data_IF_922118395214
#
_entry.id   IF_922118395214
#
_cell.length_a   1.000
_cell.length_b   1.000
_cell.length_c   1.000
_cell.angle_alpha   90.00
_cell.angle_beta   90.00
_cell.angle_gamma   90.00
#
_symmetry.space_group_name_H-M   'P 1'
#
loop_
_entity.id
_entity.type
_entity.pdbx_description
1 polymer ?
#
# COMPACT_ATOMS: atom_id res chain seq x y z
N UNK A 1 54.05 -5.39 -31.77
CA UNK A 1 55.04 -4.20 -31.37
C UNK A 1 54.36 -4.47 -29.91
N UNK A 2 55.34 -5.65 -29.07
CA UNK A 2 55.14 -6.17 -27.94
C UNK A 2 55.57 -5.02 -26.86
N UNK A 3 54.66 -5.40 -25.70
CA UNK A 3 55.21 -5.09 -24.16
C UNK A 3 54.02 -4.59 -23.26
N UNK A 4 53.94 -5.17 -21.63
CA UNK A 4 55.00 -5.75 -21.02
C UNK A 4 54.05 -5.99 -20.04
N UNK A 5 53.83 -7.53 -19.53
CA UNK A 5 53.29 -8.34 -18.18
C UNK A 5 54.04 -6.96 -16.59
N UNK A 6 53.92 -6.87 -15.83
CA UNK A 6 53.99 -6.33 -14.84
C UNK A 6 53.36 -7.30 -13.43
N UNK A 7 54.05 -8.02 -13.06
CA UNK A 7 54.24 -9.55 -11.45
C UNK A 7 54.18 -8.18 -10.41
N UNK A 8 53.11 -7.90 -9.71
CA UNK A 8 53.74 -7.81 -7.74
C UNK A 8 52.84 -8.54 -7.14
N UNK A 9 54.72 -9.09 -6.33
CA UNK A 9 54.65 -9.65 -5.22
C UNK A 9 53.75 -9.82 -3.75
N UNK A 10 53.48 -10.71 -3.10
CA UNK A 10 52.77 -10.90 -2.01
C UNK A 10 54.01 -11.09 -1.12
N UNK A 11 54.02 -10.29 0.03
CA UNK A 11 54.81 -9.91 1.24
C UNK A 11 53.79 -10.12 1.88
N UNK A 12 54.52 -11.49 2.75
CA UNK A 12 53.41 -12.52 4.16
C UNK A 12 54.33 -11.25 5.43
N UNK A 13 53.97 -11.12 6.07
CA UNK A 13 54.20 -10.37 7.81
C UNK A 13 53.46 -11.84 8.49
N UNK A 14 54.42 -12.48 9.53
CA UNK A 14 53.72 -13.00 10.76
C UNK A 14 54.32 -12.15 11.44
N UNK A 15 53.05 -12.50 12.77
CA UNK A 15 53.27 -11.57 13.88
C UNK A 15 53.43 -12.65 14.90
N UNK A 16 54.17 -12.43 15.78
CA UNK A 16 54.02 -13.73 16.80
C UNK A 16 53.72 -13.28 18.09
N UNK A 17 52.91 -14.43 18.54
CA UNK A 17 52.36 -14.47 20.04
C UNK A 17 53.06 -14.36 21.41
N UNK A 18 53.26 -13.33 22.60
CA UNK A 18 53.66 -13.28 23.54
C UNK A 18 53.17 -13.59 24.26
N UNK A 19 52.80 -15.07 24.76
CA UNK A 19 51.78 -15.29 26.14
C UNK A 19 52.58 -14.40 27.44
N UNK A 20 52.01 -14.04 28.26
CA UNK A 20 52.62 -13.79 29.84
C UNK A 20 51.76 -14.40 30.77
N UNK A 21 51.90 -15.32 31.18
CA UNK A 21 51.08 -15.79 32.52
C UNK A 21 51.76 -15.42 33.71
N UNK A 22 50.42 -14.36 34.04
CA UNK A 22 51.03 -14.14 35.59
C UNK A 22 49.48 -14.94 36.49
N UNK A 23 49.72 -15.57 37.59
CA UNK A 23 49.06 -16.26 38.59
C UNK A 23 49.29 -15.66 39.86
N UNK A 24 48.28 -15.55 40.94
CA UNK A 24 47.65 -15.36 41.68
C UNK A 24 46.65 -15.79 42.77
N UNK A 25 46.51 -17.21 42.97
CA UNK A 25 45.91 -17.01 44.65
C UNK A 25 44.57 -16.68 44.82
N UNK A 26 43.44 -17.88 45.53
CA UNK A 26 42.57 -17.71 46.39
C UNK A 26 41.72 -17.01 46.91
N UNK A 27 40.68 -16.73 46.89
CA UNK A 27 39.65 -15.95 48.17
C UNK A 27 38.59 -16.54 47.91
N UNK A 28 38.22 -17.59 48.60
CA UNK A 28 36.47 -18.40 48.72
C UNK A 28 35.49 -17.47 49.58
N UNK A 29 35.24 -16.55 48.57
CA UNK A 29 33.63 -15.87 48.89
C UNK A 29 32.60 -16.95 47.96
N UNK A 30 31.62 -17.49 49.10
CA UNK A 30 30.47 -18.00 48.77
C UNK A 30 29.52 -16.76 48.84
N UNK A 31 29.34 -16.68 47.37
CA UNK A 31 27.86 -15.97 46.84
C UNK A 31 26.68 -16.63 46.68
N UNK A 32 25.55 -16.94 47.58
CA UNK A 32 24.32 -17.43 47.25
C UNK A 32 23.79 -16.48 46.22
N UNK A 33 23.89 -17.76 44.57
CA UNK A 33 23.28 -17.07 43.35
C UNK A 33 21.79 -18.10 43.97
N UNK A 34 21.20 -16.87 44.24
CA UNK A 34 19.52 -17.05 43.60
C UNK A 34 19.48 -17.26 42.47
N UNK A 35 18.66 -17.93 41.54
CA UNK A 35 18.71 -18.29 39.89
C UNK A 35 17.14 -17.14 40.05
N UNK A 36 17.68 -16.13 39.82
CA UNK A 36 15.87 -15.45 38.84
C UNK A 36 16.27 -16.15 37.42
N UNK A 37 15.49 -17.37 37.54
CA UNK A 37 15.36 -17.80 36.36
C UNK A 37 14.35 -16.06 35.51
N UNK A 38 14.90 -15.92 34.45
CA UNK A 38 14.25 -15.22 33.05
C UNK A 38 13.37 -15.76 32.81
N UNK A 39 12.01 -15.43 32.31
CA UNK A 39 11.17 -16.24 31.66
C UNK A 39 11.71 -16.11 30.24
N UNK A 40 11.95 -17.20 29.67
CA UNK A 40 11.90 -17.58 28.12
C UNK A 40 10.40 -17.16 27.37
N UNK A 41 10.80 -16.31 26.42
CA UNK A 41 9.39 -15.61 25.70
C UNK A 41 9.12 -16.97 25.50
N UNK A 42 7.48 -17.48 25.82
CA UNK A 42 6.79 -18.35 24.75
C UNK A 42 6.94 -18.63 23.42
N UNK A 43 7.87 -18.90 23.11
CA UNK A 43 7.82 -18.79 21.32
C UNK A 43 6.56 -19.39 21.05
N UNK A 44 5.77 -20.26 21.66
CA UNK A 44 4.61 -21.01 20.77
C UNK A 44 3.07 -20.75 20.04
N UNK A 45 2.98 -19.38 20.53
CA UNK A 45 1.67 -19.18 19.79
C UNK A 45 2.28 -18.44 18.05
N UNK A 46 1.99 -19.98 17.54
CA UNK A 46 1.75 -19.18 15.85
C UNK A 46 0.83 -18.06 15.72
N UNK A 47 0.66 -17.25 15.11
CA UNK A 47 0.06 -16.00 15.02
C UNK A 47 -0.67 -16.37 13.46
N UNK A 48 -2.07 -16.74 13.83
CA UNK A 48 -2.76 -16.79 12.71
C UNK A 48 -3.39 -15.75 12.02
N UNK A 49 -2.96 -15.44 10.82
CA UNK A 49 -3.11 -14.36 9.91
C UNK A 49 -4.26 -14.40 9.32
N UNK A 50 -5.01 -13.49 9.07
CA UNK A 50 -5.80 -14.02 7.98
C UNK A 50 -5.57 -14.12 6.29
N UNK A 51 -6.83 -14.78 5.79
CA UNK A 51 -6.61 -15.11 4.72
C UNK A 51 -7.75 -14.32 3.74
N UNK A 52 -7.29 -14.38 2.21
CA UNK A 52 -7.99 -13.35 1.11
C UNK A 52 -9.51 -14.36 1.62
N UNK A 53 -9.98 -15.46 1.78
CA UNK A 53 -10.86 -16.34 2.13
C UNK A 53 -11.41 -15.53 3.42
N UNK A 54 -10.81 -15.22 4.42
CA UNK A 54 -11.40 -14.33 5.55
C UNK A 54 -11.86 -13.26 5.32
N UNK A 55 -10.90 -12.36 4.87
CA UNK A 55 -11.42 -11.13 4.32
C UNK A 55 -13.05 -11.19 3.22
N UNK A 56 -12.59 -12.12 2.46
CA UNK A 56 -13.83 -12.03 1.41
C UNK A 56 -15.33 -12.38 2.21
N UNK A 57 -14.94 -12.99 3.23
CA UNK A 57 -16.45 -13.91 3.70
C UNK A 57 -16.70 -12.92 4.87
N UNK A 58 -16.08 -12.26 5.04
CA UNK A 58 -16.46 -10.71 6.33
C UNK A 58 -18.05 -10.37 6.02
N UNK A 59 -19.59 -10.09 6.96
CA UNK A 59 -20.47 -9.51 6.33
C UNK A 59 -20.03 -8.20 6.04
N UNK A 60 -21.02 -7.91 4.89
CA UNK A 60 -21.27 -6.70 4.57
C UNK A 60 -22.92 -6.15 3.56
N UNK A 61 -23.12 -5.33 3.92
CA UNK A 61 -24.49 -4.53 3.27
C UNK A 61 -24.17 -4.44 2.09
N UNK A 62 -25.77 -4.42 1.72
CA UNK A 62 -25.69 -3.95 -0.10
C UNK A 62 -25.04 -2.11 0.18
N UNK A 63 -24.34 -1.87 -1.26
CA UNK A 63 -24.18 -0.30 -1.13
C UNK A 63 -25.90 -0.21 -1.50
N UNK A 64 -25.87 1.48 -1.21
CA UNK A 64 -27.23 2.10 -1.00
C UNK A 64 -27.57 2.25 -2.71
N UNK A 65 -26.27 2.42 -3.94
CA UNK A 65 -26.58 2.55 -5.19
C UNK A 65 -25.62 2.23 -5.70
N UNK A 66 -25.28 1.17 -6.90
CA UNK A 66 -24.67 1.13 -7.81
C UNK A 66 -24.88 1.59 -9.18
N UNK A 67 -23.51 2.87 -9.66
CA UNK A 67 -23.51 3.31 -10.45
C UNK A 67 -22.88 3.30 -11.41
N UNK A 68 -22.79 3.49 -13.00
CA UNK A 68 -21.75 3.06 -13.85
C UNK A 68 -21.40 4.14 -14.17
N UNK A 69 -19.68 4.11 -14.15
CA UNK A 69 -19.00 5.45 -14.64
C UNK A 69 -18.22 4.82 -16.26
N UNK A 70 -18.77 3.69 -16.77
CA UNK A 70 -18.05 3.39 -18.44
C UNK A 70 -19.26 2.21 -19.08
N UNK A 71 -19.22 1.37 -19.96
CA UNK A 71 -19.86 0.91 -20.93
C UNK A 71 -19.91 -0.65 -20.53
N UNK A 72 -18.59 -0.80 -19.78
CA UNK A 72 -18.31 -2.30 -19.27
C UNK A 72 -19.23 -3.06 -17.96
N UNK A 73 -19.35 -3.79 -17.78
CA UNK A 73 -19.58 -4.42 -16.51
C UNK A 73 -18.88 -4.20 -15.53
N UNK A 74 -17.54 -3.93 -15.77
CA UNK A 74 -16.71 -3.72 -14.51
C UNK A 74 -16.51 -2.23 -14.25
N UNK A 75 -17.13 -1.52 -15.40
CA UNK A 75 -16.70 0.20 -14.89
C UNK A 75 -18.19 0.75 -13.86
N UNK A 76 -17.90 0.34 -12.78
CA UNK A 76 -18.99 0.98 -12.28
C UNK A 76 -18.80 0.94 -10.32
N UNK A 77 -19.40 1.97 -9.89
CA UNK A 77 -18.91 1.88 -8.04
C UNK A 77 -20.41 1.42 -7.17
N UNK A 78 -19.85 1.04 -6.13
CA UNK A 78 -21.02 1.28 -5.10
C UNK A 78 -20.96 2.14 -3.88
N UNK A 79 -22.26 3.00 -4.09
CA UNK A 79 -22.32 4.42 -3.34
C UNK A 79 -22.71 3.83 -2.35
N UNK A 80 -22.17 4.50 -0.82
CA UNK A 80 -22.75 4.40 0.33
C UNK A 80 -22.65 5.45 0.76
N UNK A 81 -23.95 5.91 1.46
CA UNK A 81 -23.94 7.46 1.64
C UNK A 81 -24.56 7.26 2.60
N UNK A 82 -24.10 8.21 4.34
CA UNK A 82 -24.34 8.15 5.51
C UNK A 82 -25.84 9.17 5.49
N UNK A 83 -26.67 8.65 6.85
CA UNK A 83 -27.63 9.59 7.03
C UNK A 83 -27.32 10.93 7.46
N UNK A 84 -28.39 11.93 6.71
CA UNK A 84 -28.08 13.15 7.44
C UNK A 84 -28.00 13.99 6.54
N UNK A 85 -27.98 15.17 6.70
CA UNK A 85 -28.02 16.77 5.72
C UNK A 85 -27.13 16.90 4.52
N UNK A 86 -25.60 16.30 5.09
CA UNK A 86 -24.27 15.99 4.27
C UNK A 86 -24.33 17.54 4.09
N UNK A 87 -23.19 18.08 3.27
CA UNK A 87 -22.23 17.11 2.23
C UNK A 87 -21.37 16.45 2.78
N UNK A 88 -21.58 14.97 2.50
CA UNK A 88 -20.60 14.45 3.40
C UNK A 88 -19.05 13.89 2.49
N UNK A 89 -17.88 13.96 3.63
CA UNK A 89 -16.79 13.60 2.69
C UNK A 89 -16.90 12.31 2.36
N UNK A 90 -16.29 12.17 1.43
CA UNK A 90 -16.02 10.83 0.26
C UNK A 90 -14.82 10.28 0.36
N UNK A 91 -14.69 8.68 0.99
CA UNK A 91 -13.70 8.05 0.44
C UNK A 91 -13.90 6.75 -0.74
N UNK A 92 -12.88 7.21 -1.62
CA UNK A 92 -12.89 6.50 -2.43
C UNK A 92 -12.19 5.16 -2.20
N UNK A 93 -13.05 3.92 -2.37
CA UNK A 93 -12.36 2.74 -2.63
C UNK A 93 -11.55 1.71 -3.05
N UNK A 94 -10.51 1.41 -3.57
CA UNK A 94 -10.14 0.43 -4.79
C UNK A 94 -9.96 -1.05 -3.98
N UNK A 95 -10.01 -1.78 -4.35
CA UNK A 95 -9.77 -3.41 -4.34
C UNK A 95 -8.52 -3.51 -4.71
N UNK A 96 -8.07 -4.27 -3.77
CA UNK A 96 -7.22 -5.66 -4.42
C UNK A 96 -7.61 -6.76 -5.14
N UNK A 97 -6.19 -7.58 -4.95
CA UNK A 97 -6.55 -8.72 -5.44
C UNK A 97 -5.63 -9.15 -7.00
N UNK A 98 -4.89 -8.64 -6.94
CA UNK A 98 -3.22 -8.95 -7.65
C UNK A 98 -3.87 -8.53 -8.80
N UNK A 99 -4.28 -7.46 -9.54
CA UNK A 99 -4.91 -6.90 -10.55
C UNK A 99 -5.83 -8.13 -11.29
N UNK A 100 -6.19 -9.52 -10.71
CA UNK A 100 -6.79 -10.60 -11.34
C UNK A 100 -8.52 -10.17 -11.55
N UNK A 101 -8.84 -10.51 -11.88
CA UNK A 101 -10.78 -10.82 -12.06
C UNK A 101 -10.95 -12.56 -11.31
N UNK A 102 -10.24 -12.99 -11.34
CA UNK A 102 -10.49 -13.92 -10.53
C UNK A 102 -10.25 -14.00 -9.22
N UNK A 103 -9.96 -13.27 -8.38
CA UNK A 103 -9.43 -12.99 -6.83
C UNK A 103 -10.55 -12.12 -6.22
N UNK A 104 -10.72 -10.68 -6.91
CA UNK A 104 -11.52 -9.82 -5.59
C UNK A 104 -12.51 -8.82 -7.11
N UNK A 105 -13.61 -8.57 -6.09
CA UNK A 105 -14.06 -7.54 -6.75
C UNK A 105 -14.33 -6.58 -5.49
N UNK A 106 -15.36 -5.58 -5.96
CA UNK A 106 -16.01 -4.42 -4.93
C UNK A 106 -16.15 -4.71 -3.95
N UNK A 107 -17.06 -5.69 -3.61
CA UNK A 107 -17.24 -6.10 -2.38
C UNK A 107 -16.44 -6.52 -1.42
N UNK A 108 -14.41 -6.76 -1.85
CA UNK A 108 -13.99 -7.11 -1.02
C UNK A 108 -13.99 -5.96 0.24
N UNK A 109 -14.08 -4.93 -0.36
CA UNK A 109 -13.75 -3.57 0.54
C UNK A 109 -15.12 -2.93 1.26
N UNK A 110 -15.95 -3.82 0.92
CA UNK A 110 -17.41 -3.56 1.49
C UNK A 110 -17.78 -3.25 2.66
N UNK A 111 -17.20 -4.13 3.58
CA UNK A 111 -17.08 -3.75 5.08
C UNK A 111 -16.35 -2.97 5.59
N UNK A 112 -15.43 -2.28 4.72
CA UNK A 112 -14.78 -1.17 5.30
C UNK A 112 -15.96 -0.26 4.46
N UNK A 113 -16.59 0.20 3.64
CA UNK A 113 -17.04 0.98 3.37
C UNK A 113 -18.11 1.05 4.18
N UNK A 114 -18.73 -0.16 4.97
CA UNK A 114 -19.94 -0.38 6.09
C UNK A 114 -19.58 1.10 7.32
N UNK A 115 -18.59 0.50 7.93
CA UNK A 115 -17.78 0.97 8.93
C UNK A 115 -17.76 2.44 8.77
N UNK A 116 -16.79 3.00 7.70
CA UNK A 116 -17.25 4.31 7.03
C UNK A 116 -18.27 4.84 7.26
N UNK A 117 -19.47 4.42 6.55
CA UNK A 117 -20.60 5.09 6.10
C UNK A 117 -21.34 5.01 7.69
N UNK A 118 -21.51 4.45 8.79
CA UNK A 118 -21.79 4.92 9.94
C UNK A 118 -21.21 5.33 10.44
N UNK A 119 -19.60 5.82 10.04
CA UNK A 119 -19.27 6.84 11.12
C UNK A 119 -19.43 8.29 10.41
N UNK A 120 -20.26 8.43 9.27
CA UNK A 120 -20.21 10.02 8.69
C UNK A 120 -19.72 9.90 7.35
N UNK A 121 -18.93 8.97 6.66
CA UNK A 121 -17.91 9.05 5.79
C UNK A 121 -18.53 8.59 4.18
N UNK A 122 -19.45 9.07 3.44
CA UNK A 122 -19.56 8.26 2.02
C UNK A 122 -18.41 7.68 1.35
N UNK A 123 -18.81 5.94 0.96
CA UNK A 123 -17.82 5.59 0.34
C UNK A 123 -18.45 5.31 -1.18
N UNK A 124 -17.51 5.11 -2.05
CA UNK A 124 -17.32 5.05 -3.63
C UNK A 124 -16.44 4.10 -3.94
N UNK A 125 -17.03 2.63 -3.89
CA UNK A 125 -16.14 1.67 -3.82
C UNK A 125 -16.25 1.31 -5.19
N UNK A 126 -15.03 1.57 -5.49
CA UNK A 126 -14.56 1.05 -7.61
C UNK A 126 -14.76 -0.42 -7.98
N UNK A 127 -15.30 -0.66 -8.77
CA UNK A 127 -15.08 -1.73 -9.27
C UNK A 127 -14.60 -1.22 -10.91
N UNK A 128 -13.54 -2.04 -11.52
CA UNK A 128 -12.51 -1.78 -12.34
C UNK A 128 -12.30 -3.19 -13.24
N UNK A 129 -11.93 -2.59 -15.04
CA UNK A 129 -11.43 -4.01 -15.25
C UNK A 129 -10.24 -4.43 -15.03
N UNK A 130 -9.57 -5.77 -14.80
CA UNK A 130 -8.79 -6.21 -14.27
C UNK A 130 -7.99 -7.66 -15.42
N UNK A 131 -6.79 -7.80 -15.10
CA UNK A 131 -6.05 -8.85 -15.96
C UNK A 131 -7.64 -10.31 -15.86
N UNK A 132 -7.46 -10.77 -17.44
CA UNK A 132 -8.59 -11.62 -17.73
C UNK A 132 -10.01 -11.30 -18.34
N UNK A 133 -10.15 -9.81 -18.54
CA UNK A 133 -11.22 -9.33 -18.95
C UNK A 133 -11.05 -8.18 -20.04
N UNK A 134 -11.87 -8.27 -20.61
CA UNK A 134 -11.14 -7.33 -22.12
C UNK A 134 -10.92 -5.93 -21.63
N UNK A 135 -10.05 -5.57 -22.50
CA UNK A 135 -9.65 -4.15 -22.14
C UNK A 135 -8.60 -3.86 -20.81
N UNK A 136 -8.40 -4.74 -20.19
CA UNK A 136 -7.35 -4.64 -19.05
C UNK A 136 -6.16 -4.14 -19.04
N UNK A 137 -5.44 -4.08 -18.01
CA UNK A 137 -4.02 -3.93 -17.93
C UNK A 137 -4.03 -2.45 -18.30
N UNK A 138 -2.98 -2.00 -19.08
CA UNK A 138 -2.48 -0.94 -19.95
C UNK A 138 -3.57 -0.46 -21.20
N UNK A 139 -4.01 0.27 -21.39
CA UNK A 139 -3.95 1.60 -20.23
C UNK A 139 -5.54 1.14 -19.00
N UNK A 140 -5.93 0.44 -19.58
CA UNK A 140 -7.70 0.15 -19.02
C UNK A 140 -8.03 0.50 -17.56
N UNK A 141 -7.40 -0.48 -17.11
CA UNK A 141 -7.26 -0.81 -15.62
C UNK A 141 -7.10 0.34 -14.75
N UNK A 142 -5.86 1.13 -15.10
CA UNK A 142 -5.66 2.77 -14.71
C UNK A 142 -6.82 3.51 -14.77
N UNK A 143 -7.00 3.64 -16.74
CA UNK A 143 -8.31 4.65 -16.68
C UNK A 143 -9.55 4.60 -15.94
N UNK A 144 -9.87 2.61 -15.88
CA UNK A 144 -11.21 2.97 -15.11
C UNK A 144 -10.76 3.42 -13.72
N UNK A 145 -10.12 3.72 -13.61
CA UNK A 145 -10.10 3.91 -12.02
C UNK A 145 -9.87 5.73 -11.65
N UNK A 146 -9.52 5.94 -12.77
CA UNK A 146 -9.40 7.58 -12.97
C UNK A 146 -10.89 7.79 -13.57
N UNK A 147 -11.48 7.67 -14.66
CA UNK A 147 -13.13 7.77 -14.59
C UNK A 147 -13.83 7.28 -13.35
N UNK A 148 -13.28 6.48 -12.72
CA UNK A 148 -14.39 6.18 -11.45
C UNK A 148 -14.34 7.03 -10.35
N UNK A 149 -13.01 7.77 -10.18
CA UNK A 149 -12.98 9.46 -9.30
C UNK A 149 -13.02 10.22 -10.09
N UNK A 150 -13.30 10.33 -11.27
CA UNK A 150 -14.07 11.70 -11.90
C UNK A 150 -15.89 11.62 -12.03
N UNK A 151 -15.89 10.67 -11.96
CA UNK A 151 -17.29 10.25 -11.69
C UNK A 151 -18.12 11.07 -10.04
N UNK A 152 -17.55 11.19 -9.63
CA UNK A 152 -17.85 11.82 -8.70
C UNK A 152 -18.64 12.71 -8.59
N UNK A 153 -17.81 14.14 -9.95
CA UNK A 153 -18.11 15.61 -10.33
C UNK A 153 -19.67 15.50 -10.65
N UNK A 154 -20.10 14.22 -10.95
CA UNK A 154 -21.38 13.92 -11.83
C UNK A 154 -22.31 13.39 -11.04
N UNK A 155 -21.70 12.94 -9.83
CA UNK A 155 -22.95 12.58 -8.68
C UNK A 155 -23.20 13.33 -7.20
N UNK A 156 -22.02 14.25 -7.65
CA UNK A 156 -21.83 14.80 -5.97
C UNK A 156 -23.08 15.51 -5.67
N UNK A 157 -23.61 16.23 -6.33
CA UNK A 157 -24.67 17.04 -5.87
C UNK A 157 -25.92 16.61 -5.47
N UNK A 158 -26.40 15.15 -6.54
CA UNK A 158 -27.43 14.50 -6.47
C UNK A 158 -27.44 13.99 -4.87
N UNK A 159 -26.04 13.62 -4.35
CA UNK A 159 -25.81 12.37 -3.25
C UNK A 159 -25.17 13.26 -1.92
N UNK A 160 -25.23 14.51 -2.29
CA UNK A 160 -24.60 15.30 -1.49
C UNK A 160 -23.08 14.83 -0.28
N UNK A 161 -22.51 14.83 -1.98
CA UNK A 161 -20.91 14.60 -1.79
C UNK A 161 -20.18 15.60 -1.76
N UNK A 162 -19.03 15.94 -0.36
CA UNK A 162 -18.31 16.81 -0.39
C UNK A 162 -16.86 16.98 -1.31
N UNK A 163 -16.88 17.31 -2.52
CA UNK A 163 -15.75 17.17 -3.58
C UNK A 163 -14.33 17.68 -3.02
N UNK A 164 -14.38 18.78 -1.99
CA UNK A 164 -13.33 19.37 -1.22
C UNK A 164 -12.74 18.37 -0.22
N UNK A 165 -13.49 17.02 -0.30
CA UNK A 165 -12.81 16.10 1.04
C UNK A 165 -13.21 14.71 0.65
N UNK A 166 -12.24 14.39 -0.18
CA UNK A 166 -12.07 13.36 -1.21
C UNK A 166 -10.77 12.64 -1.11
N UNK A 167 -10.86 11.17 -0.46
CA UNK A 167 -9.72 10.85 -0.24
C UNK A 167 -9.60 8.98 -1.27
N UNK A 168 -8.35 8.63 -1.42
CA UNK A 168 -8.38 7.96 -2.20
C UNK A 168 -8.09 6.37 -1.85
N UNK A 169 -8.86 5.40 -0.62
CA UNK A 169 -8.20 4.39 0.32
C UNK A 169 -7.86 3.08 -1.01
N UNK A 170 -7.02 2.49 -1.13
CA UNK A 170 -6.93 1.11 -1.80
C UNK A 170 -5.78 0.21 -0.71
N UNK A 171 -6.62 -1.21 -1.09
CA UNK A 171 -5.71 -1.99 -0.66
C UNK A 171 -4.75 -3.09 -1.53
N UNK A 172 -3.78 -3.72 -1.42
CA UNK A 172 -2.91 -4.60 -2.07
C UNK A 172 -2.38 -3.22 -3.44
N UNK A 173 -3.01 -4.59 -4.83
CA UNK A 173 -3.31 -4.00 -6.22
C UNK A 173 -3.94 -2.47 -6.20
N UNK A 174 -4.79 -2.46 -5.50
CA UNK A 174 -6.06 -1.41 -5.00
C UNK A 174 -4.95 0.06 -4.46
N UNK A 175 -3.96 -0.40 -3.81
CA UNK A 175 -3.26 0.27 -2.94
C UNK A 175 -2.13 1.24 -4.19
N UNK A 176 -1.71 0.61 -4.94
CA UNK A 176 -1.12 0.83 -6.12
C UNK A 176 -1.96 1.74 -7.37
N UNK A 177 -2.94 1.51 -7.18
CA UNK A 177 -3.96 2.21 -7.91
C UNK A 177 -4.18 3.21 -7.35
N UNK A 178 -4.78 3.12 -6.29
CA UNK A 178 -4.97 4.53 -4.93
C UNK A 178 -3.89 5.56 -5.52
N UNK A 179 -2.33 5.28 -5.23
CA UNK A 179 -1.48 5.92 -5.06
C UNK A 179 -1.59 6.72 -6.53
N UNK A 180 -0.85 5.77 -7.39
CA UNK A 180 -1.19 6.41 -8.63
C UNK A 180 -2.19 7.29 -9.26
N UNK A 181 -3.80 7.01 -8.84
CA UNK A 181 -4.81 8.19 -9.08
C UNK A 181 -4.27 9.42 -8.31
N UNK A 182 -4.00 9.31 -6.92
CA UNK A 182 -3.53 10.16 -6.42
C UNK A 182 -2.55 11.46 -7.21
N UNK A 183 -1.49 10.48 -7.95
CA UNK A 183 -0.33 11.41 -8.51
C UNK A 183 -0.77 11.42 -10.34
N UNK A 184 -2.09 11.21 -10.35
CA UNK A 184 -2.46 11.19 -12.38
C UNK A 184 -2.42 12.48 -12.71
N UNK A 185 -2.54 13.76 -11.62
CA UNK A 185 -2.27 15.00 -12.67
C UNK A 185 -0.46 15.14 -13.16
N UNK A 186 0.32 14.40 -13.12
CA UNK A 186 1.86 14.38 -13.40
C UNK A 186 1.97 13.50 -14.33
N UNK A 187 1.12 12.86 -14.60
CA UNK A 187 0.56 12.04 -16.19
C UNK A 187 1.21 12.94 -17.45
N UNK A 188 2.00 12.67 -17.87
CA UNK A 188 2.12 13.70 -19.33
C UNK A 188 1.32 13.97 -19.95
N UNK A 189 0.83 14.90 -20.91
CA UNK A 189 -0.33 15.14 -21.46
C UNK A 189 0.03 14.12 -23.13
N UNK A 190 1.24 13.23 -23.52
CA UNK A 190 1.32 12.50 -24.23
C UNK A 190 0.93 11.37 -24.04
N UNK A 191 0.56 10.76 -22.68
CA UNK A 191 0.56 9.65 -22.14
C UNK A 191 -0.83 9.21 -22.33
N UNK A 192 -0.74 7.59 -22.92
CA UNK A 192 -2.13 6.93 -22.43
C UNK A 192 -3.17 6.91 -21.56
N UNK A 193 -2.77 7.12 -20.42
CA UNK A 193 -2.80 7.37 -19.20
C UNK A 193 -3.37 9.00 -18.68
N UNK A 194 -3.16 9.85 -19.87
CA UNK A 194 -3.55 11.27 -20.04
C UNK A 194 -5.07 11.20 -19.39
N UNK A 195 -5.57 11.64 -18.14
CA UNK A 195 -6.63 12.78 -18.11
C UNK A 195 -6.62 14.07 -17.75
N UNK A 196 -7.44 14.86 -18.94
CA UNK A 196 -7.57 16.25 -18.31
C UNK A 196 -8.38 16.34 -17.96
N UNK A 197 -8.11 17.46 -16.63
CA UNK A 197 -8.36 17.91 -15.23
C UNK A 197 -8.95 16.92 -14.44
N UNK A 198 -8.13 16.07 -13.65
CA UNK A 198 -8.01 15.14 -12.83
C UNK A 198 -9.37 15.84 -11.27
N UNK A 199 -10.03 14.83 -11.08
CA UNK A 199 -10.70 15.57 -10.08
C UNK A 199 -9.60 15.28 -8.71
N UNK A 200 -9.05 16.68 -7.89
CA UNK A 200 -8.20 16.89 -7.16
C UNK A 200 -8.69 15.92 -5.43
N UNK A 201 -7.73 15.41 -4.87
CA UNK A 201 -7.81 14.57 -4.06
C UNK A 201 -7.17 15.33 -2.48
N UNK A 202 -7.67 14.93 -2.00
CA UNK A 202 -6.75 15.40 -0.18
C UNK A 202 -5.82 14.47 0.05
N UNK A 203 -5.84 13.37 -0.25
CA UNK A 203 -4.64 12.96 0.05
C UNK A 203 -5.24 11.08 -0.65
N UNK A 204 -4.61 10.29 0.24
CA UNK A 204 -4.50 8.98 -0.58
C UNK A 204 -4.09 8.06 1.10
N UNK A 205 -4.58 7.10 1.30
CA UNK A 205 -4.36 5.46 1.74
C UNK A 205 -3.94 4.20 1.22
N UNK A 206 -2.61 4.36 1.32
CA UNK A 206 -2.37 2.47 1.03
C UNK A 206 -2.15 1.93 1.74
N UNK A 207 -2.87 1.05 1.62
CA UNK A 207 -2.96 -0.39 2.37
C UNK A 207 -2.02 -1.85 1.57
N UNK A 208 -0.44 -1.86 1.97
CA UNK A 208 0.33 -2.74 1.23
C UNK A 208 -0.02 -2.67 -0.35
N UNK A 209 0.12 -1.73 -0.94
CA UNK A 209 0.27 -1.25 -2.08
C UNK A 209 1.45 -1.81 -3.02
N UNK A 210 2.17 -2.08 -3.79
CA UNK A 210 3.12 -1.49 -4.84
C UNK A 210 3.33 0.08 -5.13
N UNK A 211 4.39 0.07 -4.39
CA UNK A 211 4.42 1.82 -4.53
C UNK A 211 5.63 2.22 -6.05
N UNK A 212 6.85 1.35 -6.08
CA UNK A 212 7.30 0.88 -7.54
C UNK A 212 7.22 -0.02 -8.41
N UNK A 213 6.86 -0.01 -9.47
CA UNK A 213 6.27 -1.18 -10.22
C UNK A 213 7.74 -2.26 -10.49
N UNK A 214 8.81 -1.25 -10.09
CA UNK A 214 10.02 -1.89 -11.12
C UNK A 214 10.45 -2.76 -9.63
N UNK A 215 10.49 -2.06 -8.86
CA UNK A 215 11.22 -2.61 -7.41
C UNK A 215 10.39 -4.20 -6.91
N UNK A 216 8.58 -4.06 -6.95
CA UNK A 216 8.12 -4.84 -6.73
C UNK A 216 7.57 -6.14 -7.33
N UNK A 217 8.24 -6.04 -8.47
CA UNK A 217 8.06 -7.29 -9.88
C UNK A 217 8.10 -8.52 -9.21
N UNK A 218 9.52 -8.84 -8.77
CA UNK A 218 9.63 -10.21 -7.73
C UNK A 218 8.81 -10.72 -6.76
N UNK A 219 8.82 -9.80 -6.00
CA UNK A 219 7.88 -10.34 -4.69
C UNK A 219 6.47 -10.28 -4.88
N UNK A 220 5.88 -9.27 -5.69
CA UNK A 220 4.59 -8.89 -5.65
C UNK A 220 4.26 -10.23 -6.80
N UNK A 221 4.71 -10.47 -7.84
CA UNK A 221 4.43 -11.45 -8.76
C UNK A 221 4.70 -13.36 -8.06
N UNK A 222 6.09 -13.26 -7.09
CA UNK A 222 5.97 -14.43 -6.39
C UNK A 222 4.91 -15.06 -5.93
N UNK A 223 3.88 -13.78 -5.02
CA UNK A 223 3.10 -14.46 -4.55
C UNK A 223 1.59 -14.42 -5.07
N UNK A 224 1.74 -13.49 -6.08
CA UNK A 224 0.40 -13.58 -7.10
C UNK A 224 0.47 -15.01 -7.78
N UNK A 225 1.56 -15.26 -7.68
CA UNK A 225 1.80 -16.42 -8.37
C UNK A 225 1.49 -16.35 -10.04
N UNK A 226 1.99 -15.56 -10.57
CA UNK A 226 1.80 -15.03 -11.90
C UNK A 226 2.21 -13.71 -12.18
N UNK A 227 2.84 -13.39 -13.43
CA UNK A 227 3.81 -12.30 -13.89
C UNK A 227 2.49 -10.97 -14.42
N UNK A 228 2.03 -10.88 -12.94
CA UNK A 228 0.73 -10.05 -13.03
C UNK A 228 1.34 -8.58 -13.56
N UNK A 229 2.33 -7.98 -12.61
CA UNK A 229 2.95 -6.75 -13.30
C UNK A 229 3.31 -6.40 -14.48
N UNK A 230 3.98 -7.37 -15.07
CA UNK A 230 4.24 -7.98 -16.50
C UNK A 230 2.96 -7.52 -17.20
N UNK A 231 2.75 -8.61 -16.96
CA UNK A 231 1.32 -8.56 -17.66
C UNK A 231 -0.11 -6.96 -17.71
N UNK A 232 0.06 -6.32 -16.73
CA UNK A 232 -0.58 -5.46 -16.44
C UNK A 232 0.12 -4.04 -17.20
N UNK A 233 1.26 -4.05 -17.16
CA UNK A 233 1.87 -3.11 -18.26
C UNK A 233 2.23 -3.53 -19.65
N UNK A 234 1.93 -4.52 -19.68
CA UNK A 234 2.40 -5.12 -21.36
C UNK A 234 3.78 -5.28 -21.27
N UNK A 235 4.37 -5.81 -20.46
CA UNK A 235 5.97 -5.78 -21.25
C UNK A 235 6.77 -5.41 -19.69
N UNK A 236 7.79 -6.08 -19.46
CA UNK A 236 9.13 -5.88 -18.89
C UNK A 236 9.25 -4.55 -18.84
N UNK A 237 9.97 -3.69 -17.66
CA UNK A 237 10.71 -2.96 -17.67
C UNK A 237 11.71 -2.06 -18.57
N UNK A 238 12.44 -3.33 -19.15
CA UNK A 238 13.26 -2.98 -20.01
C UNK A 238 12.79 -2.81 -21.56
N UNK A 239 11.69 -3.46 -21.49
CA UNK A 239 11.06 -3.43 -22.97
C UNK A 239 9.87 -2.26 -23.41
N UNK A 240 8.94 -1.62 -21.89
CA UNK A 240 8.46 -1.00 -21.90
C UNK A 240 8.46 0.26 -20.72
N UNK A 241 9.54 0.95 -20.72
CA UNK A 241 9.92 1.54 -19.82
C UNK A 241 9.15 2.78 -19.09
N UNK A 242 8.72 3.20 -20.62
CA UNK A 242 7.70 4.45 -20.19
C UNK A 242 6.59 4.16 -19.37
N UNK A 243 6.16 2.86 -19.64
CA UNK A 243 4.74 2.25 -18.74
C UNK A 243 4.78 2.26 -17.40
N UNK A 244 6.19 1.89 -16.84
CA UNK A 244 6.57 1.95 -15.49
C UNK A 244 6.92 3.45 -14.97
N UNK A 245 7.38 4.22 -15.93
CA UNK A 245 7.81 5.84 -15.23
C UNK A 245 6.77 5.98 -15.35
N UNK A 246 5.29 6.09 -16.30
CA UNK A 246 4.18 6.38 -16.06
C UNK A 246 2.91 5.49 -14.62
N UNK A 247 3.11 4.59 -14.38
CA UNK A 247 2.78 3.88 -13.77
C UNK A 247 3.04 3.46 -11.98
N UNK A 248 3.80 4.12 -11.91
CA UNK A 248 4.73 3.61 -10.64
C UNK A 248 4.38 4.82 -9.92
N UNK A 249 3.79 5.30 -8.86
CA UNK A 249 3.82 6.29 -7.81
C UNK A 249 5.30 7.32 -7.92
N UNK A 250 6.29 5.80 -7.33
CA UNK A 250 7.54 6.17 -6.95
C UNK A 250 8.12 7.00 -7.93
N UNK A 251 8.19 6.97 -9.28
CA UNK A 251 8.62 7.51 -10.70
C UNK A 251 7.88 8.69 -10.63
N UNK A 252 6.69 9.29 -10.41
CA UNK A 252 5.36 10.51 -10.59
C UNK A 252 5.55 11.08 -8.83
N UNK A 253 7.09 10.89 -8.10
CA UNK A 253 6.78 12.32 -6.75
C UNK A 253 7.53 13.31 -7.68
N UNK A 254 6.84 14.61 -6.59
CA UNK A 254 5.92 14.79 -5.72
C UNK A 254 4.33 14.38 -6.00
N UNK A 255 3.43 13.76 -5.16
CA UNK A 255 2.37 13.19 -5.73
C UNK A 255 1.54 14.32 -5.27
N UNK A 256 1.79 15.42 -4.27
CA UNK A 256 1.45 16.92 -3.79
C UNK A 256 0.57 16.72 -2.60
N UNK A 257 0.17 16.24 -2.57
CA UNK A 257 -1.22 15.49 -1.28
C UNK A 257 -0.49 14.36 0.26
N UNK A 258 -1.11 14.63 1.20
CA UNK A 258 -0.39 13.84 2.08
C UNK A 258 -0.79 12.22 1.55
N UNK A 259 0.46 11.64 2.19
CA UNK A 259 0.24 9.92 1.72
C UNK A 259 0.12 9.41 3.33
N UNK A 260 -0.27 8.41 3.44
CA UNK A 260 -0.56 7.21 4.71
C UNK A 260 -0.20 5.65 3.77
N UNK A 261 1.24 5.32 4.27
CA UNK A 261 1.36 3.66 4.03
C UNK A 261 1.09 2.72 4.94
N UNK A 262 0.13 1.83 5.11
CA UNK A 262 0.50 1.04 6.49
C UNK A 262 0.36 -0.51 5.57
N UNK A 263 1.81 -0.72 6.65
CA UNK A 263 1.90 -2.38 6.08
C UNK A 263 1.62 -3.27 7.44
N UNK A 264 1.81 -4.12 7.61
CA UNK A 264 1.40 -5.35 8.66
C UNK A 264 3.45 -5.89 8.83
N UNK A 265 3.56 -6.09 10.17
CA UNK A 265 4.91 -6.75 9.93
C UNK A 265 4.83 -8.26 9.75
N UNK A 266 4.19 -8.73 8.98
CA UNK A 266 4.06 -9.95 8.63
C UNK A 266 3.49 -9.86 7.27
N UNK A 267 4.36 -8.50 6.71
CA UNK A 267 3.57 -8.18 4.96
C UNK A 267 4.84 -8.82 4.44
N UNK A 268 4.89 -9.48 3.35
CA UNK A 268 5.26 -10.38 2.02
C UNK A 268 5.11 -9.75 0.62
N UNK A 269 3.99 -9.17 0.63
CA UNK A 269 4.16 -8.96 -0.56
C UNK A 269 4.49 -7.43 -0.78
N UNK A 270 4.92 -6.55 -0.19
CA UNK A 270 5.19 -5.51 0.21
C UNK A 270 6.46 -4.77 1.22
N UNK A 271 7.42 -5.25 0.92
CA UNK A 271 8.49 -5.45 1.61
C UNK A 271 8.42 -4.25 2.47
N UNK A 272 9.33 -4.42 3.72
CA UNK A 272 9.53 -2.85 4.24
C UNK A 272 10.16 -1.97 3.87
N UNK A 273 11.35 -2.20 3.36
CA UNK A 273 12.36 -1.76 2.83
C UNK A 273 12.34 -0.62 1.56
N UNK A 274 11.33 -2.03 0.82
CA UNK A 274 10.62 -0.86 -0.32
C UNK A 274 9.64 0.17 0.12
N UNK A 275 8.95 0.57 0.93
CA UNK A 275 8.38 1.21 1.64
C UNK A 275 8.81 2.30 2.56
N UNK A 276 9.95 1.85 2.88
CA UNK A 276 11.24 3.21 3.69
C UNK A 276 11.52 3.92 2.72
N UNK A 277 12.15 3.20 1.46
CA UNK A 277 12.83 3.70 0.59
C UNK A 277 11.75 4.94 -0.54
N UNK A 278 10.88 4.44 -0.58
CA UNK A 278 9.26 5.20 -1.37
C UNK A 278 9.03 6.54 0.26
N UNK A 279 8.71 5.85 1.13
CA UNK A 279 8.59 7.49 2.42
C UNK A 279 10.15 7.98 2.25
N UNK A 280 11.52 7.91 1.91
CA UNK A 280 12.03 8.58 1.78
C UNK A 280 12.58 9.36 0.80
N UNK A 281 12.11 8.83 -0.86
CA UNK A 281 12.18 9.68 -1.91
C UNK A 281 11.13 10.41 -1.78
N UNK A 282 10.27 10.19 -1.12
CA UNK A 282 8.77 11.09 -1.34
C UNK A 282 8.79 12.59 -0.02
N UNK A 283 9.58 11.94 0.94
CA UNK A 283 10.08 13.52 1.92
C UNK A 283 10.76 14.20 1.32
N UNK A 284 12.01 13.87 -0.03
CA UNK A 284 12.89 14.28 -0.81
C UNK A 284 12.39 15.14 -1.44
N UNK A 285 11.36 15.04 -2.23
CA UNK A 285 10.94 15.40 -3.39
C UNK A 285 9.85 16.55 -2.25
N UNK A 286 9.68 16.57 -1.01
CA UNK A 286 8.62 17.71 -0.59
C UNK A 286 7.57 17.11 -0.65
N UNK A 287 6.88 16.35 -0.07
CA UNK A 287 6.44 15.27 0.06
C UNK A 287 5.27 14.78 1.46
N UNK A 288 4.46 15.20 1.86
CA UNK A 288 4.13 14.61 3.26
C UNK A 288 3.49 12.97 3.75
N UNK A 289 4.70 12.47 3.94
CA UNK A 289 4.21 10.86 4.01
C UNK A 289 4.33 10.11 5.74
N UNK A 290 3.61 9.41 5.90
CA UNK A 290 3.25 8.56 7.22
C UNK A 290 3.03 7.44 6.93
N UNK A 291 4.10 6.49 7.38
CA UNK A 291 4.36 4.76 7.26
C UNK A 291 3.28 4.39 8.39
N UNK A 292 3.09 3.82 8.64
CA UNK A 292 2.38 2.79 9.57
C UNK A 292 2.58 1.96 9.64
N UNK A 293 3.10 1.08 10.87
CA UNK A 293 3.68 -0.33 10.91
C UNK A 293 2.44 -0.63 11.80
N UNK A 294 1.98 -1.81 11.95
CA UNK A 294 0.85 -2.84 12.73
C UNK A 294 1.59 -3.94 12.83
N UNK A 295 2.47 -4.35 14.27
CA UNK A 295 3.31 -5.57 15.14
C UNK A 295 1.80 -6.44 15.18
N UNK A 296 2.84 -7.63 14.20
CA UNK A 296 1.82 -8.93 14.67
C UNK A 296 0.50 -9.04 13.37
N UNK A 297 0.25 -7.82 12.73
CA UNK A 297 -0.45 -7.61 11.51
C UNK A 297 0.02 -8.48 10.00
N UNK A 298 -0.39 -8.67 9.57
CA UNK A 298 -0.29 -9.45 7.34
C UNK A 298 -0.85 -8.80 6.71
N UNK A 299 -0.66 -8.76 5.69
CA UNK A 299 -1.54 -8.50 4.81
C UNK A 299 -2.67 -7.95 4.64
N UNK A 300 -3.72 -8.85 5.34
CA UNK A 300 -4.97 -9.13 5.25
C UNK A 300 -5.79 -8.11 6.55
N UNK A 301 -4.80 -8.02 7.49
CA UNK A 301 -5.58 -7.70 8.42
C UNK A 301 -5.95 -6.09 8.47
N UNK A 302 -4.66 -5.29 7.39
CA UNK A 302 -4.78 -3.61 7.50
C UNK A 302 -6.15 -3.60 6.47
N UNK A 303 -6.60 -4.61 6.27
CA UNK A 303 -7.99 -4.21 5.20
C UNK A 303 -9.57 -4.49 5.50
N UNK A 304 -9.50 -4.99 6.94
CA UNK A 304 -10.57 -5.10 7.63
C UNK A 304 -10.87 -4.16 9.01
N UNK A 305 -12.23 -4.44 9.08
CA UNK A 305 -12.90 -2.84 9.40
C UNK A 305 -13.40 -3.37 10.95
N UNK A 306 -13.25 -5.48 10.88
CA UNK A 306 -13.22 -5.75 12.12
C UNK A 306 -12.11 -6.05 12.84
N UNK A 307 -11.02 -5.79 12.39
CA UNK A 307 -9.82 -5.83 13.06
C UNK A 307 -9.04 -5.13 14.13
N UNK A 308 -8.43 -5.14 14.91
CA UNK A 308 -7.62 -4.69 16.27
C UNK A 308 -6.49 -3.39 15.25
N UNK A 309 -6.60 -3.20 13.82
CA UNK A 309 -5.65 -2.76 13.28
C UNK A 309 -6.32 -1.18 12.95
N UNK A 310 -8.05 -1.40 12.88
CA UNK A 310 -8.83 -0.78 12.04
C UNK A 310 -9.04 0.64 12.82
N UNK A 311 -8.78 0.87 13.98
CA UNK A 311 -9.20 1.87 14.92
C UNK A 311 -7.85 3.11 14.43
N UNK A 312 -6.52 2.73 13.95
CA UNK A 312 -5.97 3.28 13.43
C UNK A 312 -5.73 3.96 12.09
N UNK A 313 -6.72 3.09 11.27
CA UNK A 313 -6.38 3.14 9.71
C UNK A 313 -7.75 4.07 9.90
N UNK A 314 -8.85 4.07 10.18
CA UNK A 314 -9.86 5.09 10.40
C UNK A 314 -9.26 6.45 10.94
N UNK A 315 -8.37 6.39 11.66
CA UNK A 315 -7.87 7.94 12.33
C UNK A 315 -7.34 8.65 11.36
N UNK A 316 -6.46 7.32 10.18
CA UNK A 316 -5.24 8.00 8.91
C UNK A 316 -6.60 8.56 8.27
N UNK A 317 -7.85 7.70 7.64
CA UNK A 317 -8.37 8.45 6.66
C UNK A 317 -8.97 9.35 6.84
N UNK A 318 -9.28 9.73 8.69
CA UNK A 318 -9.63 11.05 8.77
C UNK A 318 -8.79 12.40 8.56
N UNK A 319 -7.99 12.02 9.07
CA UNK A 319 -6.80 13.23 8.56
C UNK A 319 -6.31 13.29 7.70
N UNK A 320 -6.59 12.41 6.48
CA UNK A 320 -6.12 12.98 5.07
C UNK A 320 -7.49 13.63 4.52
N UNK A 321 -8.73 13.17 5.37
CA UNK A 321 -9.76 13.90 4.48
C UNK A 321 -9.74 15.42 4.84
N UNK A 322 -8.88 15.53 6.08
CA UNK A 322 -8.80 17.25 6.65
C UNK A 322 -7.49 17.70 5.77
N UNK A 323 -6.66 16.76 5.11
CA UNK A 323 -5.58 17.65 4.46
C UNK A 323 -4.32 17.26 5.15
N UNK A 324 -4.34 16.24 6.44
CA UNK A 324 -3.49 16.26 7.56
C UNK A 324 -2.79 14.66 7.78
N UNK A 325 -1.77 14.76 8.21
CA UNK A 325 -1.24 13.11 8.30
C UNK A 325 -1.49 12.74 9.85
N UNK A 326 -1.78 11.91 10.03
CA UNK A 326 -2.30 11.47 11.39
C UNK A 326 -1.22 11.77 12.32
N UNK A 327 -1.37 11.71 13.50
CA UNK A 327 -0.25 12.19 14.33
C UNK A 327 0.90 11.03 14.79
N UNK A 328 1.63 11.47 14.99
CA UNK A 328 2.92 10.41 15.05
C UNK A 328 2.64 9.52 16.03
N UNK A 329 2.97 8.04 16.24
CA UNK A 329 3.10 7.58 17.07
C UNK A 329 3.91 7.79 18.52
N UNK A 330 3.88 8.01 19.81
CA UNK A 330 4.52 8.02 20.81
C UNK A 330 5.11 7.10 20.85
N UNK A 331 6.38 6.60 20.62
CA UNK A 331 7.35 5.43 21.20
C UNK A 331 6.95 4.92 22.61
N UNK A 332 6.01 4.02 22.28
CA UNK A 332 5.60 3.54 23.82
C UNK A 332 6.73 1.84 24.20
#
# INVERSE_FOLDING_TARGET
MTTKFGSWRLTTMSAVSLVLSVGCSRGSASADTSNVATPSPDTTKTVKLMTPQDLASLPTRPPDLRISYGTDSSQYGELRVPTGPGPHPVVVLVHGGCFKAAYAQASYLGQMGDALKANGIATWNVEYRRLGQPGSGWPGTYLDVAHAVDRLRTIASEHKLDLGRVVIVGHSAGGHLAMWAAARSRVPKGSALYVANPLPVRGVVDLAGPVDMTAHIREYEGLCRDSVITTLLGGTPRTVPERYRQASPMALLPLGVPQVIAIGTYEDFVPRDLVDAYASAAAKAGDSVRTLFFPGAGHFEIASASQWTWPRIETAIRAVLDGKLPPDEKAN
#
